data_IF_915075417659
#
_entry.id   IF_915075417659
#
_cell.length_a   1.000
_cell.length_b   1.000
_cell.length_c   1.000
_cell.angle_alpha   90.00
_cell.angle_beta   90.00
_cell.angle_gamma   90.00
#
_symmetry.space_group_name_H-M   'P 1'
#
loop_
_entity.id
_entity.type
_entity.pdbx_description
1 polymer ?
#
# COMPACT_ATOMS: atom_id res chain seq x y z
N UNK A 1 -0.80 -13.61 1.42
CA UNK A 1 -1.66 -13.31 -0.19
C UNK A 1 -3.32 -13.88 0.40
N UNK A 2 -4.88 -13.71 0.27
CA UNK A 2 -5.36 -14.14 0.85
C UNK A 2 -6.35 -15.49 -0.25
N UNK A 3 -6.53 -16.61 0.89
CA UNK A 3 -6.61 -18.37 0.29
C UNK A 3 -7.71 -18.34 -0.61
N UNK A 4 -8.83 -17.18 -0.40
CA UNK A 4 -9.64 -17.01 -1.61
C UNK A 4 -9.63 -16.30 -2.97
N UNK A 5 -8.40 -15.36 -2.97
CA UNK A 5 -7.84 -15.16 -3.95
C UNK A 5 -7.34 -16.37 -4.82
N UNK A 6 -6.28 -17.03 -4.12
CA UNK A 6 -5.96 -18.37 -4.94
C UNK A 6 -6.64 -19.29 -5.08
N UNK A 7 -7.82 -19.52 -4.76
CA UNK A 7 -8.56 -20.65 -4.82
C UNK A 7 -9.20 -19.75 -6.14
N UNK A 8 -9.67 -18.61 -6.11
CA UNK A 8 -10.38 -18.48 -7.22
C UNK A 8 -9.20 -18.24 -9.16
N UNK A 9 -8.04 -17.72 -8.56
CA UNK A 9 -7.09 -18.13 -9.33
C UNK A 9 -7.30 -19.38 -9.92
N UNK A 10 -6.88 -20.07 -9.53
CA UNK A 10 -7.19 -21.63 -10.15
C UNK A 10 -8.35 -22.40 -10.73
N UNK A 11 -9.59 -21.66 -10.32
CA UNK A 11 -10.93 -22.13 -10.67
C UNK A 11 -11.24 -21.46 -11.63
N UNK A 12 -10.32 -19.91 -12.09
CA UNK A 12 -10.99 -19.63 -13.34
C UNK A 12 -9.38 -19.40 -14.46
N UNK A 13 -8.91 -20.04 -13.74
CA UNK A 13 -7.26 -19.83 -14.61
C UNK A 13 -7.05 -18.11 -14.94
N UNK A 14 -7.08 -17.47 -13.88
CA UNK A 14 -6.26 -16.31 -14.37
C UNK A 14 -4.88 -16.01 -13.06
N UNK A 15 -4.10 -15.62 -13.94
CA UNK A 15 -2.62 -15.35 -13.16
C UNK A 15 -3.05 -13.96 -11.74
N UNK A 16 -2.08 -14.48 -11.16
CA UNK A 16 -2.04 -13.73 -10.16
C UNK A 16 -0.89 -12.64 -10.13
N UNK A 17 -1.42 -11.17 -9.74
CA UNK A 17 -0.14 -10.13 -10.20
C UNK A 17 0.18 -9.57 -8.78
N UNK A 18 1.46 -10.02 -8.34
CA UNK A 18 1.61 -8.92 -7.43
C UNK A 18 1.82 -7.42 -7.11
N UNK A 19 1.03 -6.89 -6.91
CA UNK A 19 1.32 -5.20 -6.90
C UNK A 19 1.44 -4.44 -5.15
N UNK A 20 2.24 -3.41 -5.26
CA UNK A 20 2.04 -2.83 -3.46
C UNK A 20 1.72 -1.51 -3.53
N UNK A 21 0.12 -1.24 -4.39
CA UNK A 21 -0.38 0.05 -4.34
C UNK A 21 0.32 0.98 -3.69
N UNK A 22 1.19 1.88 -4.74
CA UNK A 22 2.33 2.41 -4.39
C UNK A 22 1.58 4.11 -4.35
N UNK A 23 2.05 4.90 -3.82
CA UNK A 23 1.18 5.95 -3.50
C UNK A 23 2.32 6.95 -3.31
N UNK A 24 3.66 7.06 -2.97
CA UNK A 24 4.83 7.79 -3.31
C UNK A 24 6.19 6.72 -3.28
N UNK A 25 7.32 7.84 -3.88
CA UNK A 25 8.23 7.09 -4.37
C UNK A 25 9.15 6.31 -3.78
N UNK A 26 9.56 6.87 -2.33
CA UNK A 26 10.57 6.39 -1.61
C UNK A 26 10.02 6.12 0.06
N UNK A 27 10.25 5.55 0.88
CA UNK A 27 9.69 5.32 1.85
C UNK A 27 9.85 6.72 2.95
N UNK A 28 10.35 7.34 2.66
CA UNK A 28 10.56 8.60 3.67
C UNK A 28 9.44 9.71 3.50
N UNK A 29 8.60 9.38 1.86
CA UNK A 29 7.97 10.16 1.69
C UNK A 29 6.39 9.84 2.23
N UNK A 30 6.51 8.93 3.37
CA UNK A 30 5.03 8.49 4.06
C UNK A 30 4.80 9.99 4.97
N UNK A 31 5.36 10.52 5.45
CA UNK A 31 4.85 11.71 6.23
C UNK A 31 4.40 12.71 5.73
N UNK A 32 4.67 12.90 4.42
CA UNK A 32 4.45 14.04 3.37
C UNK A 32 3.39 13.63 2.54
N UNK A 33 3.22 12.21 2.51
CA UNK A 33 1.89 11.19 1.66
C UNK A 33 0.68 11.52 2.71
N UNK A 34 0.99 11.76 4.13
CA UNK A 34 0.15 12.11 5.27
C UNK A 34 -0.41 13.02 5.63
N UNK A 35 0.49 14.22 5.18
CA UNK A 35 0.27 15.72 4.97
C UNK A 35 -1.11 15.93 3.95
N UNK A 36 -0.66 15.16 2.85
CA UNK A 36 -1.50 15.73 1.27
C UNK A 36 -2.58 14.75 1.77
N UNK A 37 -3.32 13.74 2.27
CA UNK A 37 -3.97 13.16 2.68
C UNK A 37 -4.68 14.22 3.64
N UNK A 38 -4.49 14.66 4.27
CA UNK A 38 -4.92 15.83 5.45
C UNK A 38 -5.18 16.97 4.88
N UNK A 39 -4.66 17.61 3.91
CA UNK A 39 -5.16 18.93 2.70
C UNK A 39 -5.95 18.33 2.19
N UNK A 40 -6.58 16.85 1.60
CA UNK A 40 -7.36 16.64 0.60
C UNK A 40 -8.45 16.31 1.26
N UNK A 41 -8.22 15.91 2.53
CA UNK A 41 -9.95 15.51 3.32
C UNK A 41 -10.22 16.87 4.23
N UNK A 42 -9.34 18.43 4.27
CA UNK A 42 -9.91 19.64 5.22
C UNK A 42 -9.50 19.37 6.29
N UNK A 43 -8.84 17.91 6.94
CA UNK A 43 -8.25 17.71 7.88
C UNK A 43 -6.85 18.49 8.43
N UNK A 44 -6.99 18.55 9.87
CA UNK A 44 -5.32 18.90 10.64
C UNK A 44 -4.50 18.33 10.74
N UNK A 45 -2.85 18.14 10.79
CA UNK A 45 -2.30 16.89 11.05
C UNK A 45 -2.63 16.54 12.83
N UNK A 46 -2.82 17.33 13.56
CA UNK A 46 -2.87 17.03 14.91
C UNK A 46 -4.68 16.34 15.15
N UNK A 47 -5.43 16.45 14.30
CA UNK A 47 -6.61 15.56 14.45
C UNK A 47 -7.12 14.05 14.80
N UNK A 48 -7.17 13.70 15.59
CA UNK A 48 -7.18 11.80 16.20
C UNK A 48 -8.19 11.66 15.59
N UNK A 49 -8.98 11.82 14.59
CA UNK A 49 -10.06 10.90 13.44
C UNK A 49 -9.00 11.71 11.69
N UNK A 50 -8.11 12.11 11.74
CA UNK A 50 -7.24 11.93 10.66
C UNK A 50 -7.12 10.57 10.07
N UNK A 51 -7.58 10.57 8.44
CA UNK A 51 -6.77 8.87 8.34
C UNK A 51 -5.54 8.97 7.96
N UNK A 52 -5.05 7.48 8.42
CA UNK A 52 -4.01 7.99 8.57
C UNK A 52 -3.38 6.43 7.98
N UNK A 53 -2.52 5.74 7.37
CA UNK A 53 -2.13 4.76 6.92
C UNK A 53 -1.69 4.20 8.63
N UNK A 54 -1.65 3.44 9.03
CA UNK A 54 -0.83 2.12 9.85
C UNK A 54 0.17 2.01 9.67
N UNK A 55 0.55 1.76 8.49
CA UNK A 55 2.25 1.49 8.40
C UNK A 55 2.77 2.42 6.90
N UNK A 56 4.18 2.70 6.51
CA UNK A 56 4.70 3.48 5.81
C UNK A 56 5.50 2.44 4.63
N UNK A 57 4.65 1.80 4.02
CA UNK A 57 4.73 0.43 3.34
C UNK A 57 4.06 1.62 1.96
N UNK A 58 3.72 2.02 1.26
CA UNK A 58 3.12 2.53 0.16
C UNK A 58 4.24 2.98 -1.25
N UNK A 59 5.45 2.55 -0.93
CA UNK A 59 6.73 3.49 -1.52
C UNK A 59 6.66 1.93 -3.23
N UNK A 60 7.73 2.15 -3.84
CA UNK A 60 8.16 1.85 -4.38
C UNK A 60 9.06 0.76 -4.29
N UNK A 61 9.05 -0.31 -3.99
CA UNK A 61 9.47 -1.44 -3.58
C UNK A 61 10.56 -1.60 -4.67
N UNK A 62 11.62 -2.40 -4.08
CA UNK A 62 12.97 -3.01 -5.00
C UNK A 62 12.18 -4.46 -5.20
N UNK A 63 12.78 -4.70 -6.61
CA UNK A 63 12.26 -6.31 -6.62
C UNK A 63 12.45 -7.49 -5.73
N UNK A 64 14.01 -7.22 -5.08
CA UNK A 64 14.25 -8.09 -3.89
C UNK A 64 13.57 -7.69 -2.88
N UNK A 65 12.71 -6.68 -2.44
CA UNK A 65 11.42 -6.24 -1.47
C UNK A 65 10.19 -6.88 -1.71
N UNK A 66 10.07 -6.90 -2.97
CA UNK A 66 8.68 -7.64 -3.64
C UNK A 66 8.76 -8.76 -3.48
N UNK A 67 10.18 -9.62 -4.26
CA UNK A 67 10.22 -10.90 -3.65
C UNK A 67 10.11 -11.56 -2.08
N UNK A 68 10.53 -10.88 -1.58
CA UNK A 68 10.63 -11.43 0.33
C UNK A 68 9.02 -11.45 0.64
N UNK A 69 8.18 -10.58 0.22
CA UNK A 69 6.92 -10.45 0.59
C UNK A 69 6.09 -11.35 0.33
N UNK A 70 6.18 -11.80 -1.10
CA UNK A 70 5.45 -12.87 -2.14
C UNK A 70 5.92 -14.32 -2.36
N UNK A 71 7.52 -14.39 -2.08
CA UNK A 71 8.12 -15.67 -1.93
C UNK A 71 7.10 -16.51 -1.18
#
# INVERSE_FOLDING_TARGET
>A
IDDDIIRLSKELNIKIIATNDTHYTFKERAAAHEVFMCIAMGKKLNDPDRMRHSVHEFYVKSPEQMSELFA
#
